data_IF_731791896575
#
_entry.id   IF_731791896575
#
_cell.length_a   1.000
_cell.length_b   1.000
_cell.length_c   1.000
_cell.angle_alpha   90.00
_cell.angle_beta   90.00
_cell.angle_gamma   90.00
#
_symmetry.space_group_name_H-M   'P 1'
#
loop_
_entity.id
_entity.type
_entity.pdbx_description
1 polymer ?
#
# COMPACT_ATOMS: atom_id res chain seq x y z
N UNK A 1 4.17 -3.80 -23.15
CA UNK A 1 4.75 -4.29 -21.86
C UNK A 1 4.50 -2.76 -21.10
N UNK A 2 3.22 -2.50 -20.80
CA UNK A 2 2.73 -1.20 -20.11
C UNK A 2 1.45 -1.75 -19.27
N UNK A 3 1.36 -2.08 -17.71
CA UNK A 3 0.48 -3.01 -17.20
C UNK A 3 0.17 -1.30 -15.74
N UNK A 4 0.96 -0.94 -15.48
CA UNK A 4 1.43 0.01 -14.66
C UNK A 4 0.53 1.28 -15.10
N UNK A 5 0.96 1.87 -16.49
CA UNK A 5 0.18 2.92 -17.26
C UNK A 5 -0.93 2.96 -17.16
N UNK A 6 -2.03 1.47 -17.60
CA UNK A 6 -3.24 1.68 -18.08
C UNK A 6 -4.32 2.10 -16.83
N UNK A 7 -3.94 1.46 -15.29
CA UNK A 7 -4.18 1.77 -14.38
C UNK A 7 -4.06 2.82 -12.95
N UNK A 8 -3.30 3.77 -12.91
CA UNK A 8 -2.30 4.28 -12.50
C UNK A 8 -3.19 4.99 -11.21
N UNK A 9 -4.60 4.98 -11.29
CA UNK A 9 -5.40 5.47 -10.11
C UNK A 9 -5.29 4.27 -9.21
N UNK A 10 -5.93 3.17 -9.85
CA UNK A 10 -6.10 1.99 -8.89
C UNK A 10 -4.57 1.69 -8.12
N UNK A 11 -3.48 1.71 -8.80
CA UNK A 11 -2.40 1.58 -8.12
C UNK A 11 -2.10 2.62 -6.56
N UNK A 12 -2.46 3.59 -6.98
CA UNK A 12 -2.04 4.78 -6.29
C UNK A 12 -3.14 4.95 -4.77
N UNK A 13 -4.22 4.14 -5.34
CA UNK A 13 -5.52 4.38 -4.57
C UNK A 13 -5.09 2.95 -3.76
N UNK A 14 -3.96 1.75 -3.63
CA UNK A 14 -4.18 0.58 -3.25
C UNK A 14 -2.50 0.79 -2.11
N UNK A 15 -1.65 1.59 -2.72
CA UNK A 15 -0.71 1.49 -2.40
C UNK A 15 -0.63 1.65 -0.73
N UNK A 16 -1.15 2.68 -0.68
CA UNK A 16 -1.72 3.43 0.72
C UNK A 16 -1.92 2.26 1.80
N UNK A 17 -3.13 1.63 1.52
CA UNK A 17 -3.30 0.44 2.08
C UNK A 17 -2.32 -0.83 3.07
N UNK A 18 -1.84 -0.80 1.64
CA UNK A 18 -0.80 -2.03 1.24
C UNK A 18 0.21 -1.79 1.99
N UNK A 19 0.68 -0.37 2.21
CA UNK A 19 1.99 0.08 2.70
C UNK A 19 1.30 0.13 4.25
N UNK A 20 0.21 0.78 5.06
CA UNK A 20 -0.02 0.48 6.22
C UNK A 20 -0.38 -0.85 6.97
N UNK A 21 -0.71 -2.28 6.23
CA UNK A 21 -0.94 -3.26 6.07
C UNK A 21 -0.18 -3.98 6.64
N UNK A 22 1.16 -3.44 5.46
CA UNK A 22 2.69 -4.17 5.71
C UNK A 22 3.55 -3.09 7.15
N UNK A 23 3.27 -2.47 7.06
CA UNK A 23 3.83 -1.35 8.59
C UNK A 23 3.21 -2.15 9.82
N UNK A 24 2.29 -2.19 10.04
CA UNK A 24 1.29 -3.07 10.82
C UNK A 24 1.90 -4.22 11.31
N UNK A 25 1.59 -5.32 10.22
CA UNK A 25 1.83 -6.52 10.26
C UNK A 25 3.65 -6.53 10.85
N UNK A 26 4.40 -5.83 10.27
CA UNK A 26 5.78 -5.41 10.58
C UNK A 26 6.17 -5.16 12.64
N UNK A 27 5.70 -4.26 12.41
CA UNK A 27 5.41 -3.75 14.22
C UNK A 27 4.92 -4.60 15.05
N UNK A 28 3.91 -5.51 14.46
CA UNK A 28 3.25 -6.81 14.90
C UNK A 28 4.88 -7.74 15.51
N UNK A 29 5.13 -8.33 14.61
CA UNK A 29 6.20 -9.60 14.83
C UNK A 29 7.13 -8.98 15.07
N UNK A 30 7.68 -7.28 14.92
CA UNK A 30 8.56 -7.13 15.41
C UNK A 30 8.77 -6.77 17.02
N UNK A 31 7.32 -6.88 17.66
CA UNK A 31 7.41 -6.97 19.42
C UNK A 31 6.97 -4.97 19.36
N UNK A 32 7.41 -4.63 18.31
CA UNK A 32 6.86 -3.08 18.33
C UNK A 32 5.84 -2.45 18.96
N UNK A 33 5.42 -0.89 19.49
CA UNK A 33 4.27 -0.57 19.61
C UNK A 33 3.52 -0.39 18.51
N UNK A 34 2.30 -0.96 18.54
CA UNK A 34 1.21 -0.27 17.38
C UNK A 34 0.05 1.02 17.45
N UNK A 35 0.06 0.58 18.99
CA UNK A 35 -1.04 1.49 19.25
C UNK A 35 -1.13 3.07 18.82
N UNK A 36 0.10 3.45 18.58
CA UNK A 36 0.40 5.14 18.16
C UNK A 36 0.40 5.00 16.54
N UNK A 37 -0.18 4.05 15.63
CA UNK A 37 -0.28 3.86 14.50
C UNK A 37 -2.21 4.21 14.20
N UNK A 38 -2.54 3.94 14.98
CA UNK A 38 -4.38 4.26 14.91
C UNK A 38 -4.58 5.26 15.55
N UNK A 39 -4.30 6.35 16.26
CA UNK A 39 -4.29 7.67 17.01
C UNK A 39 -5.67 8.21 16.55
N UNK A 40 -6.18 8.99 17.58
CA UNK A 40 -7.38 9.79 16.91
C UNK A 40 -6.84 11.27 16.23
N UNK A 41 -7.41 11.94 15.45
CA UNK A 41 -7.71 12.90 14.43
C UNK A 41 -6.97 14.08 15.12
N UNK A 42 -7.05 14.30 16.08
CA UNK A 42 -6.49 15.64 16.86
C UNK A 42 -5.46 15.22 17.78
N UNK A 43 -5.20 13.97 18.05
CA UNK A 43 -3.78 13.35 18.83
C UNK A 43 -2.84 12.91 17.58
N UNK A 44 -2.05 14.26 17.31
CA UNK A 44 -0.79 13.62 16.54
C UNK A 44 0.54 13.07 17.84
N UNK A 45 -0.04 11.83 18.55
CA UNK A 45 1.44 11.43 18.87
C UNK A 45 2.26 10.99 17.82
N UNK A 46 3.39 11.53 17.84
CA UNK A 46 4.93 11.23 17.00
C UNK A 46 5.13 10.17 17.15
N UNK A 47 5.36 9.17 16.14
CA UNK A 47 5.87 8.00 16.74
C UNK A 47 7.09 7.99 17.60
N UNK A 48 7.01 6.93 18.47
CA UNK A 48 7.85 6.79 19.57
C UNK A 48 9.12 6.64 18.97
N UNK A 49 10.18 7.14 19.96
CA UNK A 49 11.82 7.32 19.72
C UNK A 49 12.20 5.63 18.75
N UNK A 50 12.66 5.20 18.24
CA UNK A 50 13.50 3.87 17.78
C UNK A 50 12.27 3.22 17.10
N UNK A 51 11.01 3.32 17.04
CA UNK A 51 10.63 2.74 16.70
C UNK A 51 10.13 2.31 15.07
N UNK A 52 10.97 3.03 14.48
CA UNK A 52 11.51 3.02 12.99
C UNK A 52 12.59 1.84 12.39
N UNK A 53 12.38 1.40 11.25
CA UNK A 53 13.29 0.57 10.66
C UNK A 53 14.19 1.09 9.78
N UNK A 54 15.33 0.14 9.87
CA UNK A 54 16.65 0.75 8.77
C UNK A 54 15.81 1.25 7.42
N UNK A 55 16.90 1.69 6.67
CA UNK A 55 16.35 1.59 5.00
C UNK A 55 16.33 0.85 4.24
N UNK A 56 16.61 -0.67 4.38
CA UNK A 56 17.20 -1.72 3.92
C UNK A 56 15.62 -2.23 3.95
N UNK A 57 15.08 -2.63 5.36
CA UNK A 57 13.47 -2.97 5.75
C UNK A 57 12.67 -2.53 4.78
N UNK A 58 12.91 -1.02 4.68
CA UNK A 58 11.79 -0.24 4.19
C UNK A 58 12.19 -0.41 2.79
N UNK A 59 12.60 -0.20 2.17
CA UNK A 59 12.81 -1.06 0.54
C UNK A 59 12.21 -2.05 0.63
N UNK A 60 13.29 -3.37 1.33
CA UNK A 60 12.39 -4.89 1.18
C UNK A 60 11.00 -5.10 1.12
N UNK A 61 10.57 -3.85 2.31
CA UNK A 61 8.50 -3.86 2.75
C UNK A 61 7.88 -3.04 1.09
N UNK A 62 8.83 -2.31 0.51
CA UNK A 62 8.29 -1.39 -0.90
C UNK A 62 8.33 -2.31 -2.04
N UNK A 63 9.50 -3.02 -2.16
CA UNK A 63 9.51 -3.91 -3.53
C UNK A 63 8.57 -4.74 -3.10
N UNK A 64 8.58 -5.53 -1.77
CA UNK A 64 7.06 -6.46 -1.84
C UNK A 64 5.74 -6.01 -1.77
N UNK A 65 5.75 -4.72 -1.88
CA UNK A 65 4.26 -4.11 -1.82
C UNK A 65 3.97 -4.01 -3.14
N UNK A 66 5.30 -3.39 -4.04
CA UNK A 66 5.44 -3.35 -5.34
C UNK A 66 4.42 -4.88 -6.09
N UNK A 67 5.40 -5.68 -5.71
CA UNK A 67 5.42 -6.93 -6.25
C UNK A 67 3.59 -7.79 -6.02
N UNK A 68 3.35 -7.34 -4.75
CA UNK A 68 1.85 -7.81 -4.20
C UNK A 68 0.75 -7.00 -5.25
N UNK A 69 0.60 -5.84 -5.54
CA UNK A 69 0.11 -5.09 -6.18
C UNK A 69 0.27 -5.17 -7.75
N UNK A 70 1.12 -5.37 -8.46
CA UNK A 70 1.25 -5.60 -10.13
C UNK A 70 0.67 -7.02 -10.46
N UNK A 71 0.24 -8.43 -10.22
CA UNK A 71 -1.00 -8.90 -10.24
C UNK A 71 -2.25 -8.53 -10.10
N UNK A 72 -2.15 -7.74 -9.22
CA UNK A 72 -3.87 -7.17 -8.66
C UNK A 72 -4.06 -5.84 -10.29
N UNK A 73 -3.12 -5.41 -10.24
CA UNK A 73 -3.40 -4.38 -11.63
C UNK A 73 -3.42 -5.01 -13.12
N UNK A 74 -2.47 -5.99 -13.06
CA UNK A 74 -2.78 -6.92 -14.56
C UNK A 74 -4.16 -7.40 -14.63
N UNK A 75 -4.27 -7.93 -13.41
CA UNK A 75 -5.81 -8.45 -13.51
C UNK A 75 -6.44 -7.21 -13.59
N UNK A 76 -6.94 -6.05 -13.00
CA UNK A 76 -7.70 -5.11 -13.00
C UNK A 76 -8.00 -4.44 -14.76
N UNK A 77 -7.00 -4.20 -15.38
CA UNK A 77 -6.57 -3.45 -16.72
C UNK A 77 -6.98 -4.83 -17.77
N UNK A 78 -6.88 -6.46 -17.54
CA UNK A 78 -8.04 -7.42 -18.50
C UNK A 78 -9.58 -6.73 -17.73
N UNK A 79 -9.76 -6.65 -16.71
CA UNK A 79 -11.42 -6.27 -16.47
C UNK A 79 -11.85 -5.22 -17.28
N UNK A 80 -10.72 -3.86 -17.12
CA UNK A 80 -11.14 -2.64 -17.76
C UNK A 80 -11.37 -3.31 -19.30
N UNK A 81 -10.53 -3.95 -20.11
CA UNK A 81 -10.66 -4.39 -21.30
C UNK A 81 -11.80 -5.05 -21.91
N UNK A 82 -12.28 -5.65 -21.19
CA UNK A 82 -13.37 -6.49 -20.93
C UNK A 82 -15.16 -5.51 -20.85
N UNK A 83 -14.96 -4.95 -19.88
CA UNK A 83 -15.98 -4.44 -19.22
C UNK A 83 -16.23 -3.18 -19.88
N UNK A 84 -17.14 -2.20 -20.16
CA UNK A 84 -17.26 -0.53 -20.88
C UNK A 84 -18.27 0.07 -19.48
N UNK A 85 -17.97 0.10 -18.14
CA UNK A 85 -18.81 0.49 -17.29
C UNK A 85 -18.79 1.63 -17.12
N UNK A 86 -19.66 2.28 -16.73
CA UNK A 86 -18.77 3.98 -16.93
C UNK A 86 -18.11 4.26 -15.78
N UNK A 87 -18.60 3.79 -14.79
CA UNK A 87 -17.06 3.65 -13.43
C UNK A 87 -16.20 3.62 -13.53
N UNK A 88 -15.23 2.84 -14.69
CA UNK A 88 -14.71 1.86 -15.56
C UNK A 88 -13.50 2.94 -15.61
N UNK A 89 -14.06 3.79 -16.72
CA UNK A 89 -13.05 4.94 -17.04
C UNK A 89 -12.54 5.98 -16.04
N UNK A 90 -12.64 5.89 -15.07
CA UNK A 90 -12.83 6.99 -14.18
C UNK A 90 -11.19 6.21 -13.08
N UNK A 91 -11.15 4.71 -13.08
CA UNK A 91 -10.47 4.00 -12.16
C UNK A 91 -9.23 3.63 -13.31
#
# INVERSE_FOLDING_TARGET
FITFGRVPLFFYLLQWPTAHLISAGLHFVAGKPTAWMFGNLLGIQGAPVGVGFNLAVVYACWIAGVLLLYPLCKWFAGVKARRKDWWLSYL
#
